data_IF_423115444580
#
_entry.id   IF_423115444580
#
_cell.length_a   1.000
_cell.length_b   1.000
_cell.length_c   1.000
_cell.angle_alpha   90.00
_cell.angle_beta   90.00
_cell.angle_gamma   90.00
#
_symmetry.space_group_name_H-M   'P 1'
#
loop_
_entity.id
_entity.type
_entity.pdbx_description
1 polymer ?
#
# COMPACT_ATOMS: atom_id res chain seq x y z
N UNK A 1 -10.20 -3.93 -23.46
CA UNK A 1 -9.05 -4.90 -22.89
C UNK A 1 -8.57 -4.96 -21.70
N UNK A 2 -8.45 -6.25 -21.00
CA UNK A 2 -7.66 -5.72 -19.53
C UNK A 2 -6.16 -5.69 -19.44
N UNK A 3 -5.57 -5.02 -18.94
CA UNK A 3 -4.09 -5.18 -19.15
C UNK A 3 -3.62 -6.23 -18.19
N UNK A 4 -2.58 -6.23 -18.51
CA UNK A 4 -1.39 -7.53 -17.63
C UNK A 4 -1.08 -6.80 -16.51
N UNK A 5 -0.57 -7.86 -15.81
CA UNK A 5 -0.50 -7.80 -14.58
C UNK A 5 0.61 -7.07 -14.02
N UNK A 6 1.59 -6.70 -15.08
CA UNK A 6 2.77 -5.85 -15.13
C UNK A 6 1.98 -4.11 -15.26
N UNK A 7 0.79 -3.87 -16.22
CA UNK A 7 0.68 -3.01 -16.41
C UNK A 7 -0.18 -2.76 -15.15
N UNK A 8 -1.34 -3.40 -14.94
CA UNK A 8 -2.17 -3.07 -13.72
C UNK A 8 -1.59 -3.01 -12.34
N UNK A 9 -0.19 -3.74 -12.09
CA UNK A 9 0.28 -2.82 -10.94
C UNK A 9 1.29 -1.77 -11.43
N UNK A 10 1.78 -1.46 -12.59
CA UNK A 10 2.67 -0.42 -12.89
C UNK A 10 3.91 -0.44 -12.85
N UNK A 11 4.10 -2.10 -12.45
CA UNK A 11 5.15 -2.40 -12.17
C UNK A 11 6.47 -1.51 -12.91
N UNK A 12 6.84 -1.66 -14.13
CA UNK A 12 7.34 -0.67 -14.75
C UNK A 12 8.18 0.16 -14.21
N UNK A 13 7.08 1.54 -13.65
CA UNK A 13 7.38 2.55 -13.70
C UNK A 13 7.53 2.50 -11.52
N UNK A 14 7.21 1.35 -11.02
CA UNK A 14 7.08 1.05 -9.83
C UNK A 14 8.98 0.78 -9.33
N UNK A 15 9.61 0.26 -10.49
CA UNK A 15 10.72 -0.34 -10.42
C UNK A 15 11.70 0.67 -10.87
N UNK A 16 11.09 1.50 -11.38
CA UNK A 16 11.93 2.72 -11.49
C UNK A 16 12.01 4.07 -10.22
N UNK A 17 11.91 4.11 -9.11
CA UNK A 17 11.45 4.95 -8.33
C UNK A 17 12.31 4.91 -7.03
N UNK A 18 13.79 3.89 -7.13
CA UNK A 18 14.75 3.53 -6.65
C UNK A 18 15.75 4.48 -7.69
N UNK A 19 15.60 5.89 -7.03
CA UNK A 19 17.03 6.66 -7.89
C UNK A 19 17.67 7.28 -6.92
N UNK A 20 17.15 7.48 -5.77
CA UNK A 20 17.98 8.36 -4.78
C UNK A 20 18.31 9.89 -4.98
N UNK A 21 19.25 10.23 -4.00
CA UNK A 21 19.29 11.74 -4.25
C UNK A 21 19.66 12.50 -5.68
N UNK A 22 20.48 11.60 -6.17
CA UNK A 22 21.25 11.88 -7.50
C UNK A 22 20.16 11.50 -8.58
N UNK A 23 19.48 10.80 -8.11
CA UNK A 23 18.35 10.79 -9.28
C UNK A 23 18.73 9.58 -10.54
N UNK A 24 19.65 8.96 -10.23
CA UNK A 24 20.46 8.19 -10.77
C UNK A 24 20.52 6.42 -10.31
N UNK A 25 20.02 5.52 -10.86
CA UNK A 25 20.05 4.41 -9.58
C UNK A 25 20.75 3.79 -9.90
N UNK A 26 22.07 3.67 -11.20
CA UNK A 26 23.10 3.31 -11.33
C UNK A 26 24.47 3.95 -10.53
N UNK A 27 24.29 4.86 -9.68
CA UNK A 27 25.29 5.61 -9.09
C UNK A 27 24.77 4.91 -7.62
N UNK A 28 23.61 4.22 -7.31
CA UNK A 28 23.50 3.71 -5.81
C UNK A 28 24.29 2.38 -5.62
N UNK A 29 24.72 2.52 -4.05
CA UNK A 29 25.43 1.57 -3.66
C UNK A 29 24.26 0.27 -2.74
N UNK A 30 24.41 -0.78 -3.17
CA UNK A 30 23.85 -1.87 -2.75
C UNK A 30 23.08 -1.43 -1.36
N UNK A 31 23.54 -1.22 -0.49
CA UNK A 31 23.06 -0.82 0.85
C UNK A 31 22.33 0.27 0.97
N UNK A 32 22.65 1.05 -0.21
CA UNK A 32 21.48 2.80 -0.11
C UNK A 32 20.19 2.05 -1.17
N UNK A 33 20.12 1.01 -1.95
CA UNK A 33 19.25 0.47 -2.82
C UNK A 33 18.59 -0.36 -1.70
N UNK A 34 19.16 -0.58 -0.88
CA UNK A 34 18.48 -1.71 0.40
C UNK A 34 17.57 -0.55 0.81
N UNK A 35 17.94 -0.15 1.58
CA UNK A 35 17.47 0.93 2.66
C UNK A 35 16.00 2.02 1.60
N UNK A 36 16.45 2.26 0.63
CA UNK A 36 15.07 2.58 -0.15
C UNK A 36 14.29 1.68 -0.29
N UNK A 37 14.27 0.70 -0.80
CA UNK A 37 13.01 -0.53 -1.39
C UNK A 37 12.23 -1.05 0.23
N UNK A 38 13.68 -1.24 1.36
CA UNK A 38 12.89 -0.91 2.71
C UNK A 38 11.59 -0.32 2.86
N UNK A 39 11.81 0.90 2.87
CA UNK A 39 11.11 1.95 3.34
C UNK A 39 10.24 2.31 2.39
N UNK A 40 10.32 2.03 1.47
CA UNK A 40 9.28 2.24 0.09
C UNK A 40 8.11 1.18 0.42
N UNK A 41 8.87 -0.20 0.34
CA UNK A 41 7.75 -1.06 1.07
C UNK A 41 7.08 -0.98 2.42
N UNK A 42 7.65 -0.56 2.94
CA UNK A 42 6.85 0.22 4.67
C UNK A 42 5.84 1.07 3.88
N UNK A 43 6.07 1.72 3.17
CA UNK A 43 4.91 3.41 3.01
C UNK A 43 3.85 2.61 1.88
N UNK A 44 4.27 1.81 1.18
CA UNK A 44 2.75 1.14 1.22
C UNK A 44 2.12 0.45 1.86
N UNK A 45 3.11 -0.62 2.74
CA UNK A 45 1.97 -1.10 3.81
C UNK A 45 0.91 -0.28 4.34
N UNK A 46 1.72 0.88 4.64
CA UNK A 46 0.97 1.79 5.84
C UNK A 46 -0.09 2.46 4.59
N UNK A 47 0.30 2.94 3.81
CA UNK A 47 -1.13 3.33 2.80
C UNK A 47 -2.47 1.97 2.57
N UNK A 48 -1.86 0.91 2.70
CA UNK A 48 -3.22 0.00 2.47
C UNK A 48 -3.55 -0.54 4.35
N UNK A 49 -2.74 -0.17 5.42
CA UNK A 49 -3.21 -0.17 6.31
C UNK A 49 -4.33 0.94 6.38
N UNK A 50 -3.73 2.37 6.39
CA UNK A 50 -4.72 3.52 6.64
C UNK A 50 -5.70 3.17 5.14
N UNK A 51 -5.93 2.94 4.22
CA UNK A 51 -7.03 2.59 3.59
C UNK A 51 -7.75 1.41 4.35
N UNK A 52 -7.21 0.10 4.58
CA UNK A 52 -8.29 -0.11 5.70
C UNK A 52 -9.21 -0.12 7.07
N UNK A 53 -8.59 1.08 7.44
CA UNK A 53 -8.86 1.50 8.64
C UNK A 53 -9.87 2.55 8.47
N UNK A 54 -9.61 3.56 7.31
CA UNK A 54 -10.42 4.04 6.73
C UNK A 54 -12.14 3.52 6.63
N UNK A 55 -12.07 2.27 5.75
CA UNK A 55 -13.06 1.20 5.64
C UNK A 55 -14.00 1.00 6.43
N UNK A 56 -12.94 0.23 7.96
CA UNK A 56 -13.84 0.26 9.40
C UNK A 56 -14.59 1.30 9.70
N UNK A 57 -13.86 2.56 9.71
CA UNK A 57 -13.98 3.90 10.21
C UNK A 57 -15.48 3.89 9.37
N UNK A 58 -15.72 4.00 8.74
CA UNK A 58 -16.77 4.55 7.60
C UNK A 58 -18.31 3.03 7.69
N UNK A 59 -17.88 2.04 8.28
CA UNK A 59 -18.75 1.02 8.35
C UNK A 59 -18.86 1.46 9.83
N UNK A 60 -18.30 1.81 11.16
CA UNK A 60 -18.81 1.84 12.44
C UNK A 60 -19.29 3.94 12.04
N UNK A 61 -18.94 4.47 11.56
CA UNK A 61 -19.53 5.74 11.22
C UNK A 61 -20.98 5.90 10.49
N UNK A 62 -21.64 4.79 10.41
CA UNK A 62 -22.92 4.71 9.96
C UNK A 62 -23.94 5.57 10.99
N UNK A 63 -25.18 5.70 11.19
CA UNK A 63 -25.63 6.93 12.24
C UNK A 63 -26.22 5.24 12.67
N UNK A 64 -26.59 4.19 12.00
CA UNK A 64 -26.79 2.81 12.55
C UNK A 64 -26.04 1.65 12.14
N UNK A 65 -25.65 1.33 13.40
CA UNK A 65 -24.21 0.42 12.54
C UNK A 65 -25.64 -1.04 13.38
N UNK A 66 -26.02 -2.11 12.46
CA UNK A 66 -26.78 -3.12 12.43
C UNK A 66 -25.86 -4.35 13.50
N UNK A 67 -25.79 -5.36 14.09
CA UNK A 67 -25.47 -6.44 14.27
C UNK A 67 -24.40 -6.81 13.05
N UNK A 68 -25.04 -7.06 11.77
CA UNK A 68 -24.71 -7.62 10.84
C UNK A 68 -23.53 -7.08 10.08
N UNK A 69 -23.38 -6.09 11.02
CA UNK A 69 -21.94 -5.26 9.94
C UNK A 69 -20.75 -5.01 10.84
N UNK A 70 -21.13 -6.14 12.27
CA UNK A 70 -19.61 -5.61 13.16
C UNK A 70 -18.82 -6.96 12.46
N UNK A 71 -19.60 -7.74 12.24
CA UNK A 71 -18.80 -9.01 11.91
C UNK A 71 -17.88 -8.55 10.47
N UNK A 72 -18.26 -7.70 9.60
CA UNK A 72 -17.71 -6.93 8.65
C UNK A 72 -16.37 -6.31 9.32
N UNK A 73 -16.70 -5.38 10.02
CA UNK A 73 -15.45 -4.64 10.75
C UNK A 73 -14.47 -5.31 11.12
N UNK A 74 -14.35 -6.36 11.79
CA UNK A 74 -13.78 -7.23 12.46
C UNK A 74 -13.15 -7.62 11.77
N UNK A 75 -13.78 -8.13 10.35
CA UNK A 75 -13.09 -9.05 8.83
C UNK A 75 -11.72 -7.82 8.43
N UNK A 76 -12.32 -6.56 8.02
CA UNK A 76 -11.42 -5.70 7.49
C UNK A 76 -10.37 -4.93 8.73
N UNK A 77 -10.67 -5.31 9.94
CA UNK A 77 -9.11 -5.20 11.07
C UNK A 77 -8.14 -6.32 10.81
N UNK A 78 -9.15 -7.55 10.90
CA UNK A 78 -8.17 -8.57 10.74
C UNK A 78 -7.29 -8.75 9.67
N UNK A 79 -7.77 -7.89 8.43
CA UNK A 79 -6.50 -8.11 7.27
C UNK A 79 -5.47 -7.17 7.21
N UNK A 80 -5.60 -6.35 8.09
CA UNK A 80 -4.57 -5.39 8.58
C UNK A 80 -3.69 -6.02 9.56
#
# INVERSE_FOLDING_TARGET
>A
MSPTYGEYLKIEELLKLQTGIDGDESKLSNDELHFIIVHQNFELWFKLIISELRCTRDILDTDYVEETKIPQAVHHMGRV
#
